data_IF_701096888867
#
_entry.id   IF_701096888867
#
_cell.length_a   1.000
_cell.length_b   1.000
_cell.length_c   1.000
_cell.angle_alpha   90.00
_cell.angle_beta   90.00
_cell.angle_gamma   90.00
#
_symmetry.space_group_name_H-M   'P 1'
#
loop_
_entity.id
_entity.type
_entity.pdbx_description
1 polymer ?
#
# COMPACT_ATOMS: atom_id res chain seq x y z
N UNK A 1 6.44 2.20 22.60
CA UNK A 1 7.02 2.27 21.53
C UNK A 1 6.52 3.27 20.68
N UNK A 2 7.32 4.15 19.76
CA UNK A 2 6.58 5.29 19.34
C UNK A 2 6.03 4.76 17.65
N UNK A 3 5.08 4.55 17.17
CA UNK A 3 4.67 3.92 16.41
C UNK A 3 5.28 4.14 15.06
N UNK A 4 5.46 5.49 15.15
CA UNK A 4 6.20 6.27 13.78
C UNK A 4 7.46 5.53 13.23
N UNK A 5 8.07 5.27 14.24
CA UNK A 5 9.39 4.58 14.00
C UNK A 5 9.45 3.30 13.52
N UNK A 6 8.52 2.24 14.15
CA UNK A 6 8.01 1.28 13.52
C UNK A 6 7.88 1.08 12.13
N UNK A 7 7.02 2.34 11.59
CA UNK A 7 6.77 2.11 9.91
C UNK A 7 7.35 2.31 9.30
N UNK A 8 8.38 3.64 9.50
CA UNK A 8 9.53 3.59 9.00
C UNK A 8 10.37 2.60 8.94
N UNK A 9 11.11 2.01 9.63
CA UNK A 9 11.46 0.63 9.39
C UNK A 9 11.55 -0.79 8.93
N UNK A 10 9.86 -0.77 9.02
CA UNK A 10 8.90 -1.79 8.08
C UNK A 10 8.90 -0.96 6.19
N UNK A 11 8.78 0.52 6.15
CA UNK A 11 9.11 0.84 4.61
C UNK A 11 10.50 0.60 4.31
N UNK A 12 11.98 0.61 5.02
CA UNK A 12 12.79 0.56 4.14
C UNK A 12 12.88 -0.82 4.32
N UNK A 13 12.11 -2.13 5.23
CA UNK A 13 12.45 -3.88 4.91
C UNK A 13 11.45 -4.17 3.72
N UNK A 14 10.51 -2.90 3.51
CA UNK A 14 9.33 -3.70 1.94
C UNK A 14 10.33 -3.03 0.70
N UNK A 15 11.26 -2.03 1.13
CA UNK A 15 12.01 -1.95 -0.04
C UNK A 15 12.98 -2.83 -0.52
N UNK A 16 13.63 -2.73 0.73
CA UNK A 16 14.71 -4.10 0.54
C UNK A 16 14.40 -5.17 -0.03
N UNK A 17 13.08 -5.41 0.14
CA UNK A 17 12.58 -7.20 0.14
C UNK A 17 12.43 -6.88 -1.48
N UNK A 18 11.54 -5.84 -1.78
CA UNK A 18 11.00 -6.26 -3.25
C UNK A 18 12.22 -5.73 -4.49
N UNK A 19 13.50 -4.68 -3.96
CA UNK A 19 14.52 -4.76 -4.95
C UNK A 19 15.50 -5.83 -4.54
N UNK A 20 15.50 -6.61 -4.10
CA UNK A 20 16.07 -8.15 -3.78
C UNK A 20 15.54 -9.31 -4.45
N UNK A 21 14.15 -9.15 -4.19
CA UNK A 21 13.54 -10.65 -4.89
C UNK A 21 12.89 -10.11 -6.65
N UNK A 22 13.27 -8.66 -6.42
CA UNK A 22 12.82 -8.33 -8.11
C UNK A 22 11.54 -8.80 -8.59
N UNK A 23 10.27 -8.40 -7.76
CA UNK A 23 9.17 -9.15 -7.69
C UNK A 23 8.11 -7.70 -6.83
N UNK A 24 7.15 -7.72 -7.29
CA UNK A 24 5.88 -6.95 -6.73
C UNK A 24 5.47 -7.61 -5.55
N UNK A 25 4.87 -6.08 -4.63
CA UNK A 25 4.38 -6.98 -3.12
C UNK A 25 3.64 -6.51 -2.37
N UNK A 26 2.51 -6.99 -2.00
CA UNK A 26 1.25 -6.17 -1.57
C UNK A 26 1.57 -5.99 -0.03
N UNK A 27 1.04 -5.13 0.54
CA UNK A 27 0.92 -4.90 2.44
C UNK A 27 -0.02 -4.39 2.65
N UNK A 28 -0.55 -4.21 3.81
CA UNK A 28 -1.41 -3.69 4.16
C UNK A 28 -2.12 -2.59 4.19
N UNK A 29 -3.35 -2.06 4.78
CA UNK A 29 -3.97 -1.12 4.59
C UNK A 29 -3.60 -0.04 5.70
N UNK A 30 -3.15 1.03 4.71
CA UNK A 30 -2.65 2.34 5.84
C UNK A 30 -3.56 3.70 5.51
N UNK A 31 -3.67 4.17 6.49
CA UNK A 31 -4.55 5.70 6.30
C UNK A 31 -3.57 6.63 6.10
N UNK A 32 -4.26 7.77 5.55
CA UNK A 32 -3.43 8.46 4.94
C UNK A 32 -2.46 9.28 5.25
N UNK A 33 -2.24 9.38 6.87
CA UNK A 33 -1.26 9.68 7.51
C UNK A 33 -0.25 8.59 7.81
N UNK A 34 -0.18 7.53 7.69
CA UNK A 34 0.92 6.59 7.28
C UNK A 34 0.86 6.27 6.07
N UNK A 35 0.17 6.60 5.22
CA UNK A 35 0.49 6.33 3.47
C UNK A 35 1.71 7.84 3.18
N UNK A 36 1.64 8.88 3.86
CA UNK A 36 2.45 10.04 3.41
C UNK A 36 4.06 9.95 4.02
N UNK A 37 3.65 9.16 5.06
CA UNK A 37 5.56 8.49 5.52
C UNK A 37 5.96 7.27 4.95
N UNK A 38 5.32 6.20 4.74
CA UNK A 38 5.61 5.54 3.68
C UNK A 38 6.16 6.12 2.32
N UNK A 39 5.50 6.45 1.71
CA UNK A 39 5.42 7.39 0.60
C UNK A 39 7.26 7.96 0.65
N UNK A 40 7.47 9.21 1.81
CA UNK A 40 8.66 9.63 1.74
C UNK A 40 9.97 8.65 1.78
N UNK A 41 9.58 7.55 2.82
CA UNK A 41 10.98 6.37 3.13
C UNK A 41 10.46 5.83 1.45
N UNK A 42 9.88 5.37 0.85
CA UNK A 42 9.97 4.63 -0.42
C UNK A 42 10.39 5.18 -1.62
N UNK A 43 10.60 6.78 -1.59
CA UNK A 43 10.80 8.06 -2.63
C UNK A 43 12.44 7.68 -2.55
N UNK A 44 13.12 7.40 -1.45
CA UNK A 44 14.48 7.13 -1.24
C UNK A 44 14.95 6.24 -2.17
N UNK A 45 14.30 5.36 -2.53
CA UNK A 45 14.94 4.20 -3.31
C UNK A 45 14.31 4.10 -4.60
N UNK A 46 15.83 4.48 -5.44
CA UNK A 46 15.86 4.80 -6.62
C UNK A 46 15.22 3.37 -7.70
N UNK A 47 15.23 2.39 -7.16
CA UNK A 47 14.95 0.86 -7.70
C UNK A 47 13.53 0.14 -8.03
N UNK A 48 12.66 1.37 -7.28
CA UNK A 48 11.25 0.50 -6.79
C UNK A 48 10.83 1.75 -7.30
N UNK A 49 9.34 1.21 -7.48
CA UNK A 49 8.31 2.42 -7.42
C UNK A 49 7.34 2.12 -6.38
N UNK A 50 5.98 2.44 -6.13
CA UNK A 50 5.07 2.08 -4.99
C UNK A 50 3.72 2.86 -5.77
N UNK A 51 2.50 1.99 -5.44
CA UNK A 51 1.00 2.64 -5.66
C UNK A 51 0.03 2.36 -3.82
N UNK A 52 -0.67 3.02 -3.75
CA UNK A 52 -1.73 2.85 -2.56
C UNK A 52 -2.82 3.00 -3.65
N UNK A 53 -3.38 1.60 -3.21
CA UNK A 53 -4.94 1.09 -4.02
C UNK A 53 -5.61 0.69 -3.33
N UNK A 54 -7.18 0.82 -3.45
CA UNK A 54 -8.23 -0.31 -3.23
C UNK A 54 -9.26 0.02 -2.34
N UNK A 55 -10.31 -0.39 -2.12
CA UNK A 55 -11.60 0.33 -1.64
C UNK A 55 -12.23 0.59 -2.45
N UNK A 56 -13.11 1.42 -1.88
CA UNK A 56 -14.19 2.84 -3.15
C UNK A 56 -13.34 3.59 -3.25
N UNK A 57 -13.62 4.66 -4.16
CA UNK A 57 -12.75 6.54 -4.77
C UNK A 57 -12.75 6.83 -3.09
N UNK A 58 -13.58 6.70 -2.11
CA UNK A 58 -13.52 7.32 -1.11
C UNK A 58 -12.82 6.77 0.59
N UNK A 59 -12.55 5.72 0.01
CA UNK A 59 -11.74 5.01 1.07
C UNK A 59 -10.38 5.27 1.26
N UNK A 60 -10.27 5.83 2.84
CA UNK A 60 -9.10 6.74 3.22
C UNK A 60 -8.09 5.82 3.20
N UNK A 61 -8.46 4.36 3.86
CA UNK A 61 -7.32 3.41 3.70
C UNK A 61 -7.13 2.67 2.06
N UNK A 62 -5.95 2.89 2.27
CA UNK A 62 -5.53 2.15 0.71
C UNK A 62 -4.50 1.25 0.96
N UNK A 63 -4.31 -0.03 0.27
CA UNK A 63 -3.23 -1.04 0.24
C UNK A 63 -1.87 -0.39 -0.60
N UNK A 64 -1.02 -0.85 0.30
CA UNK A 64 0.57 -0.41 -0.45
C UNK A 64 0.67 -1.57 -1.35
N UNK A 65 0.80 -1.15 -2.00
CA UNK A 65 1.88 -1.59 -3.50
C UNK A 65 3.16 -1.67 -3.97
N UNK A 66 4.17 -2.38 -3.55
CA UNK A 66 5.73 -2.23 -3.91
C UNK A 66 6.50 -2.93 -5.00
N UNK A 67 7.02 -2.25 -6.22
CA UNK A 67 6.93 -3.20 -7.37
C UNK A 67 9.20 -2.75 -7.60
N UNK A 68 9.23 -3.07 -8.47
CA UNK A 68 10.58 -3.08 -9.14
C UNK A 68 10.15 -2.07 -10.28
N UNK A 69 11.01 -0.64 -10.51
CA UNK A 69 10.65 0.05 -10.87
C UNK A 69 10.74 -0.03 -12.58
N UNK A 70 9.47 1.18 -13.24
CA UNK A 70 9.27 0.43 -14.99
C UNK A 70 8.19 -0.64 -14.96
N UNK A 71 7.85 -1.45 -14.17
CA UNK A 71 6.41 -1.78 -14.01
C UNK A 71 5.39 -1.22 -13.89
N UNK A 72 4.19 -1.54 -14.42
CA UNK A 72 2.71 -0.60 -14.13
C UNK A 72 2.20 -2.35 -13.52
N UNK A 73 1.09 -1.28 -12.47
CA UNK A 73 0.54 -1.94 -12.04
C UNK A 73 -0.97 -1.98 -12.04
N UNK A 74 -1.85 -2.44 -12.44
CA UNK A 74 -3.45 -2.26 -12.55
C UNK A 74 -4.22 -2.80 -11.24
N UNK A 75 -5.25 -2.04 -11.41
CA UNK A 75 -6.14 -1.83 -10.24
C UNK A 75 -6.72 -3.86 -10.09
N UNK A 76 -6.36 -4.45 -11.29
CA UNK A 76 -7.42 -5.69 -10.84
C UNK A 76 -6.63 -6.95 -10.62
N UNK A 77 -5.13 -6.11 -10.06
CA UNK A 77 -3.73 -7.08 -10.09
C UNK A 77 -4.07 -6.90 -8.05
N UNK A 78 -4.52 -6.13 -7.68
CA UNK A 78 -4.76 -5.91 -6.44
C UNK A 78 -5.75 -7.43 -5.87
N UNK A 79 -5.50 -7.88 -4.73
CA UNK A 79 -6.12 -9.01 -3.90
C UNK A 79 -7.01 -8.44 -2.71
N UNK A 80 -8.04 -7.60 -3.85
CA UNK A 80 -9.00 -6.31 -3.03
C UNK A 80 -9.79 -6.76 -3.20
N UNK A 81 -11.20 -7.07 -2.80
CA UNK A 81 -13.23 -7.27 -2.73
C UNK A 81 -13.53 -6.12 -2.30
N UNK A 82 -14.30 -5.53 -2.75
CA UNK A 82 -15.83 -4.81 -2.27
C UNK A 82 -16.73 -5.42 -1.65
N UNK A 83 -17.12 -5.30 -0.53
CA UNK A 83 -18.50 -6.15 0.07
C UNK A 83 -19.67 -5.09 0.02
N UNK A 84 -20.22 -5.07 -0.46
CA UNK A 84 -21.38 -4.23 -0.22
C UNK A 84 -22.67 -4.45 0.43
N UNK A 85 -23.10 -4.08 1.27
CA UNK A 85 -24.30 -4.15 1.81
C UNK A 85 -25.36 -3.95 1.83
N UNK A 86 -26.59 -4.53 1.86
CA UNK A 86 -28.04 -4.03 1.29
C UNK A 86 -28.40 -3.59 2.78
N UNK A 87 -28.96 -2.44 2.55
CA UNK A 87 -29.72 -1.73 4.02
C UNK A 87 -31.07 -2.96 3.71
N UNK A 88 -31.24 -3.30 4.71
CA UNK A 88 -32.87 -3.76 4.82
C UNK A 88 -33.73 -2.81 5.47
N UNK A 89 -34.48 -1.99 5.34
CA UNK A 89 -35.31 -1.25 5.42
C UNK A 89 -36.13 -1.71 6.87
N UNK A 90 -35.73 -2.75 7.33
CA UNK A 90 -36.84 -3.33 8.01
C UNK A 90 -36.57 -2.82 9.47
N UNK A 91 -36.27 -1.81 10.04
CA UNK A 91 -36.87 -0.96 11.39
C UNK A 91 -37.46 0.01 11.04
#
# INVERSE_FOLDING_TARGET
>A
MNSNKLLTAKAHDWSRQVAKKQARMFFDFFDPASQEKIADVLKEYEQIDFAFYGGTEFAERKMLCVFPKGECVEEKEYAIDVIEFDKNDDI
#
